data_IF_251303181635
#
_entry.id   IF_251303181635
#
_cell.length_a   1.000
_cell.length_b   1.000
_cell.length_c   1.000
_cell.angle_alpha   90.00
_cell.angle_beta   90.00
_cell.angle_gamma   90.00
#
_symmetry.space_group_name_H-M   'P 1'
#
loop_
_entity.id
_entity.type
_entity.pdbx_description
1 polymer ?
#
# COMPACT_ATOMS: atom_id res chain seq x y z
N UNK A 1 14.34 30.65 12.92
CA UNK A 1 13.31 29.80 12.71
C UNK A 1 12.05 30.44 13.17
N UNK A 2 12.50 31.40 14.05
CA UNK A 2 10.91 32.22 14.72
C UNK A 2 10.05 32.91 13.76
N UNK A 3 10.97 33.60 12.12
CA UNK A 3 9.92 34.44 11.19
C UNK A 3 9.02 33.68 10.69
N UNK A 4 9.32 32.43 10.65
CA UNK A 4 8.07 31.77 9.53
C UNK A 4 6.57 31.40 10.26
N UNK A 5 6.84 31.70 11.40
CA UNK A 5 5.34 31.18 12.51
C UNK A 5 4.23 32.61 12.22
N UNK A 6 4.93 33.84 12.18
CA UNK A 6 3.67 35.02 12.08
C UNK A 6 3.30 35.01 11.18
N UNK A 7 3.98 34.76 9.90
CA UNK A 7 3.64 34.87 8.62
C UNK A 7 2.42 33.68 7.88
N UNK A 8 2.35 32.76 8.63
CA UNK A 8 1.05 31.93 8.83
C UNK A 8 -0.05 31.98 9.80
N UNK A 9 0.02 32.40 10.93
CA UNK A 9 -0.84 33.17 11.55
C UNK A 9 -1.88 34.59 10.93
N UNK A 10 -0.97 35.18 10.25
CA UNK A 10 -1.53 36.37 9.48
C UNK A 10 -2.63 36.07 8.62
N UNK A 11 -2.28 34.92 7.74
CA UNK A 11 -3.12 34.51 6.27
C UNK A 11 -5.07 33.78 7.03
N UNK A 12 -4.15 33.17 8.17
CA UNK A 12 -5.29 32.37 9.25
C UNK A 12 -6.42 33.32 9.25
N UNK A 13 -5.75 34.72 9.89
CA UNK A 13 -7.01 35.60 10.42
C UNK A 13 -7.41 36.49 9.24
N UNK A 14 -7.12 36.76 7.93
CA UNK A 14 -7.79 36.85 6.82
C UNK A 14 -8.82 36.29 6.06
N UNK A 15 -8.74 34.47 6.80
CA UNK A 15 -9.55 33.77 5.94
C UNK A 15 -11.04 33.80 6.97
N UNK A 16 -11.23 34.00 8.46
CA UNK A 16 -12.63 33.94 9.37
C UNK A 16 -12.35 35.01 8.45
N UNK A 17 -12.64 36.19 8.77
CA UNK A 17 -13.42 37.30 8.18
C UNK A 17 -14.08 37.29 6.75
N UNK A 18 -13.88 36.64 6.22
CA UNK A 18 -14.51 36.61 4.62
C UNK A 18 -15.57 35.32 4.88
N UNK A 19 -15.58 34.25 5.94
CA UNK A 19 -15.88 33.10 6.28
C UNK A 19 -17.62 33.67 6.89
N UNK A 20 -17.28 34.55 7.49
CA UNK A 20 -18.41 35.45 8.31
C UNK A 20 -19.43 36.49 7.79
N UNK A 21 -18.91 37.00 6.67
CA UNK A 21 -19.54 37.79 5.62
C UNK A 21 -20.64 37.19 4.67
N UNK A 22 -20.27 35.42 4.28
CA UNK A 22 -20.89 34.87 3.45
C UNK A 22 -21.65 33.87 4.38
N UNK A 23 -21.52 33.40 5.95
CA UNK A 23 -23.23 33.42 6.35
C UNK A 23 -23.94 34.01 6.77
N UNK A 24 -24.00 35.57 7.10
CA UNK A 24 -25.02 36.07 7.10
C UNK A 24 -25.72 36.87 5.88
N UNK A 25 -24.73 36.78 4.76
CA UNK A 25 -25.52 36.53 3.73
C UNK A 25 -26.63 35.97 2.82
N UNK A 26 -26.08 34.21 3.65
CA UNK A 26 -26.97 33.09 3.15
C UNK A 26 -27.71 33.09 4.24
N UNK A 27 -28.07 33.66 5.70
CA UNK A 27 -29.24 33.40 6.66
C UNK A 27 -30.29 34.74 5.91
N UNK A 28 -29.86 35.66 5.39
CA UNK A 28 -31.26 36.66 5.18
C UNK A 28 -31.96 36.05 3.82
N UNK A 29 -31.27 34.94 3.17
CA UNK A 29 -31.85 34.78 2.24
C UNK A 29 -32.67 33.49 2.61
N UNK A 30 -32.42 32.58 3.65
CA UNK A 30 -33.32 31.53 4.10
C UNK A 30 -34.41 31.76 4.46
N UNK A 31 -34.44 33.08 5.52
CA UNK A 31 -35.41 33.64 5.88
C UNK A 31 -36.68 33.75 5.24
N UNK A 32 -36.40 34.33 3.55
CA UNK A 32 -37.57 34.50 2.80
C UNK A 32 -38.03 33.70 1.96
N UNK A 33 -37.63 32.55 2.03
CA UNK A 33 -38.06 31.14 1.36
C UNK A 33 -39.05 30.41 2.48
N UNK A 34 -39.37 30.80 3.69
CA UNK A 34 -40.11 29.96 4.75
C UNK A 34 -41.29 30.34 4.87
N UNK A 35 -42.29 30.41 4.44
CA UNK A 35 -43.45 30.12 4.54
C UNK A 35 -44.59 30.67 3.19
N UNK A 36 -44.59 29.34 2.32
CA UNK A 36 -45.75 29.24 1.84
C UNK A 36 -46.27 27.94 2.28
N UNK A 37 -47.33 27.81 2.97
CA UNK A 37 -47.62 26.77 3.85
C UNK A 37 -48.82 26.29 2.26
N UNK A 38 -48.74 25.69 1.68
CA UNK A 38 -49.68 24.11 0.93
C UNK A 38 -50.98 24.64 0.90
N UNK A 39 -51.04 25.42 -0.22
CA UNK A 39 -52.69 25.29 -0.84
C UNK A 39 -52.71 23.96 -1.49
N UNK A 40 -53.31 22.92 -1.02
CA UNK A 40 -53.05 22.10 -2.07
C UNK A 40 -53.79 21.36 -3.36
N UNK A 41 -54.71 22.50 -3.82
CA UNK A 41 -55.04 22.43 -5.12
C UNK A 41 -54.25 22.84 -6.08
N UNK A 42 -53.30 23.82 -5.97
CA UNK A 42 -52.61 24.73 -6.86
C UNK A 42 -50.76 23.85 -7.03
N UNK A 43 -51.03 22.39 -6.35
CA UNK A 43 -49.87 21.84 -6.47
C UNK A 43 -49.79 21.09 -8.04
N UNK A 44 -50.82 20.67 -8.53
CA UNK A 44 -50.79 19.60 -9.82
C UNK A 44 -50.87 20.19 -10.86
N UNK A 45 -50.91 21.88 -10.49
CA UNK A 45 -50.46 23.12 -11.78
C UNK A 45 -49.37 23.37 -11.98
N UNK A 46 -48.24 22.88 -10.66
CA UNK A 46 -47.09 23.38 -10.64
C UNK A 46 -46.03 22.63 -11.37
N UNK A 47 -46.45 21.52 -11.01
CA UNK A 47 -45.87 20.37 -11.29
C UNK A 47 -45.40 19.81 -12.85
N UNK A 48 -46.65 20.60 -13.93
CA UNK A 48 -46.72 20.58 -15.07
C UNK A 48 -45.48 21.43 -15.75
N UNK A 49 -44.86 23.14 -15.51
CA UNK A 49 -44.04 23.65 -15.47
C UNK A 49 -42.75 23.58 -15.29
N UNK A 50 -41.83 22.51 -14.92
CA UNK A 50 -40.66 22.12 -14.83
C UNK A 50 -40.24 21.66 -15.61
N UNK A 51 -39.65 21.91 -16.42
CA UNK A 51 -38.95 21.58 -18.02
C UNK A 51 -38.24 20.09 -17.48
N UNK A 52 -38.29 18.82 -18.40
CA UNK A 52 -37.71 17.71 -17.94
C UNK A 52 -36.05 17.81 -18.11
N UNK A 53 -36.03 18.43 -19.24
CA UNK A 53 -34.43 18.68 -19.58
C UNK A 53 -33.75 18.95 -18.92
N UNK A 54 -34.12 19.86 -17.91
CA UNK A 54 -33.17 20.40 -17.33
C UNK A 54 -33.22 19.54 -15.70
N UNK A 55 -34.17 18.82 -15.12
CA UNK A 55 -34.28 17.66 -14.51
C UNK A 55 -33.37 16.76 -14.81
N UNK A 56 -33.04 16.00 -16.17
CA UNK A 56 -32.31 14.69 -16.75
C UNK A 56 -30.84 15.55 -17.03
N UNK A 57 -30.44 16.88 -17.03
CA UNK A 57 -29.48 17.61 -17.52
C UNK A 57 -28.73 17.49 -16.48
N UNK A 58 -29.11 18.24 -15.06
CA UNK A 58 -28.76 18.34 -14.08
C UNK A 58 -28.32 17.49 -13.43
N UNK A 59 -28.99 16.46 -13.45
CA UNK A 59 -28.98 14.85 -13.23
C UNK A 59 -27.43 14.35 -13.56
N UNK A 60 -27.39 14.39 -14.82
CA UNK A 60 -26.30 13.94 -15.70
C UNK A 60 -25.44 14.59 -15.24
N UNK A 61 -25.12 15.79 -15.37
CA UNK A 61 -23.94 16.84 -14.62
C UNK A 61 -23.60 16.28 -12.96
N UNK A 62 -24.13 16.40 -12.60
CA UNK A 62 -24.14 15.31 -11.24
C UNK A 62 -23.63 14.23 -10.66
N UNK A 63 -24.22 13.45 -11.81
CA UNK A 63 -23.24 12.03 -11.44
C UNK A 63 -22.32 11.99 -12.36
N UNK A 64 -22.33 12.39 -13.52
CA UNK A 64 -20.58 12.90 -13.96
C UNK A 64 -19.55 13.33 -13.10
N UNK A 65 -19.88 14.48 -12.42
CA UNK A 65 -18.94 15.09 -11.84
C UNK A 65 -18.52 13.80 -10.50
N UNK A 66 -19.38 13.00 -9.94
CA UNK A 66 -19.40 11.86 -9.02
C UNK A 66 -18.31 10.96 -9.72
N UNK A 67 -19.00 10.27 -10.80
CA UNK A 67 -17.67 9.47 -11.83
C UNK A 67 -16.32 9.85 -11.85
N UNK A 68 -16.27 11.09 -12.02
CA UNK A 68 -15.58 11.66 -12.52
C UNK A 68 -14.39 12.08 -11.37
N UNK A 69 -14.42 12.54 -9.57
CA UNK A 69 -14.26 12.48 -8.66
C UNK A 69 -13.48 11.11 -8.04
N UNK A 70 -14.03 10.26 -8.08
CA UNK A 70 -14.13 8.57 -7.64
C UNK A 70 -13.34 7.78 -8.70
N UNK A 71 -13.26 7.90 -9.89
CA UNK A 71 -12.55 7.41 -11.14
C UNK A 71 -11.05 8.03 -10.81
N UNK A 72 -10.54 9.49 -10.49
CA UNK A 72 -9.68 9.68 -10.11
C UNK A 72 -8.89 9.55 -9.17
N UNK A 73 -9.71 9.29 -8.02
CA UNK A 73 -9.67 8.66 -6.63
C UNK A 73 -9.06 6.94 -6.61
N UNK A 74 -9.83 6.50 -7.45
CA UNK A 74 -9.63 4.71 -7.50
C UNK A 74 -8.15 4.76 -8.97
N UNK A 75 -7.89 5.95 -9.62
CA UNK A 75 -7.01 5.60 -10.13
C UNK A 75 -5.99 6.10 -9.41
N UNK A 76 -5.67 6.84 -8.57
CA UNK A 76 -4.39 7.53 -7.66
C UNK A 76 -4.43 6.16 -6.15
N UNK A 77 -5.11 5.61 -6.57
CA UNK A 77 -5.28 4.74 -5.50
C UNK A 77 -4.59 3.27 -6.06
N UNK A 78 -4.98 3.15 -7.25
CA UNK A 78 -4.35 2.27 -7.67
C UNK A 78 -2.57 2.10 -8.35
N UNK A 79 -2.54 3.37 -8.76
CA UNK A 79 -1.39 3.87 -9.27
C UNK A 79 0.02 4.01 -8.02
N UNK A 80 -0.84 4.25 -6.31
CA UNK A 80 -0.49 4.35 -5.27
C UNK A 80 0.19 2.63 -5.33
N UNK A 81 -0.95 2.20 -5.15
CA UNK A 81 -0.72 0.19 -5.10
C UNK A 81 0.90 -0.05 -5.96
N UNK A 82 0.50 -0.16 -7.42
CA UNK A 82 1.57 -0.08 -8.64
C UNK A 82 2.79 0.14 -7.81
N UNK A 83 3.13 1.53 -7.75
CA UNK A 83 4.14 2.23 -6.70
C UNK A 83 5.21 1.46 -5.72
N UNK A 84 4.13 1.43 -4.75
CA UNK A 84 4.35 0.31 -3.68
C UNK A 84 4.93 -0.85 -3.87
N UNK A 85 4.10 -2.05 -5.17
CA UNK A 85 4.32 -3.15 -4.68
C UNK A 85 5.84 -3.29 -5.99
N UNK A 86 5.47 -2.30 -6.68
CA UNK A 86 7.32 -2.13 -7.49
C UNK A 86 8.46 -1.85 -6.62
N UNK A 87 7.98 -1.32 -5.65
CA UNK A 87 9.00 -0.66 -4.50
C UNK A 87 9.65 -2.13 -3.84
N UNK A 88 8.62 -2.84 -3.42
CA UNK A 88 8.53 -3.88 -2.87
C UNK A 88 8.91 -5.36 -3.57
N UNK A 89 8.92 -5.29 -4.71
CA UNK A 89 9.78 -5.99 -5.60
C UNK A 89 11.16 -5.82 -5.53
N UNK A 90 11.38 -4.46 -5.73
CA UNK A 90 12.50 -4.10 -5.88
C UNK A 90 13.20 -4.44 -4.49
N UNK A 91 12.89 -4.08 -3.36
CA UNK A 91 13.53 -4.67 -2.02
C UNK A 91 13.95 -6.27 -1.77
N UNK A 92 12.87 -7.08 -2.37
CA UNK A 92 13.14 -8.53 -2.59
C UNK A 92 14.33 -8.84 -3.22
N UNK A 93 14.68 -8.12 -5.08
CA UNK A 93 15.56 -8.43 -5.39
C UNK A 93 16.66 -8.10 -4.98
N UNK A 94 16.73 -6.70 -4.31
CA UNK A 94 18.12 -6.56 -3.12
C UNK A 94 18.06 -7.55 -2.21
N UNK A 95 17.54 -7.86 -1.67
CA UNK A 95 17.62 -9.13 -0.90
C UNK A 95 17.73 -10.04 -0.95
N UNK A 96 17.32 -10.67 -2.39
CA UNK A 96 17.69 -12.28 -3.13
C UNK A 96 19.48 -11.66 -3.54
N UNK A 97 19.70 -10.59 -4.21
CA UNK A 97 21.01 -10.38 -4.37
C UNK A 97 22.42 -10.33 -3.41
N UNK A 98 22.00 -10.07 -2.08
CA UNK A 98 22.40 -9.77 -0.71
C UNK A 98 22.54 -11.33 -0.41
N UNK A 99 21.72 -12.02 -0.08
CA UNK A 99 21.77 -13.06 0.56
C UNK A 99 22.77 -14.27 -0.84
N UNK A 100 22.77 -14.24 -1.93
CA UNK A 100 23.51 -14.43 -3.08
C UNK A 100 24.71 -13.72 -2.53
N UNK A 101 25.16 -13.12 -2.47
CA UNK A 101 26.52 -12.23 -2.47
C UNK A 101 27.02 -12.98 -0.48
N UNK A 102 26.32 -13.20 0.21
CA UNK A 102 26.61 -13.64 1.68
C UNK A 102 26.91 -15.52 1.30
N UNK A 103 26.48 -15.94 0.39
CA UNK A 103 26.29 -17.08 -0.02
C UNK A 103 27.63 -17.51 -0.36
N UNK A 104 27.96 -16.31 -1.52
CA UNK A 104 29.49 -16.93 -2.25
C UNK A 104 30.98 -16.48 -1.06
N UNK A 105 30.19 -15.36 -0.90
CA UNK A 105 31.40 -14.95 0.48
C UNK A 105 31.85 -16.76 1.45
N UNK A 106 30.51 -17.23 2.16
CA UNK A 106 30.89 -18.44 2.73
C UNK A 106 31.26 -19.44 2.14
N UNK A 107 31.45 -19.65 0.76
CA UNK A 107 32.00 -21.14 0.05
C UNK A 107 32.96 -20.39 -0.15
N UNK A 108 33.68 -19.15 -0.45
CA UNK A 108 34.94 -18.99 -0.49
C UNK A 108 35.42 -18.73 0.45
N UNK A 109 35.07 -18.88 1.85
CA UNK A 109 36.02 -19.16 3.09
C UNK A 109 36.09 -20.51 3.36
N UNK A 110 34.93 -21.40 3.17
CA UNK A 110 35.00 -22.69 3.69
C UNK A 110 36.19 -23.49 2.75
N UNK A 111 36.07 -22.90 1.30
CA UNK A 111 37.41 -23.26 0.56
C UNK A 111 38.79 -22.78 1.27
N UNK A 112 38.98 -21.82 1.31
CA UNK A 112 40.29 -21.23 1.78
C UNK A 112 40.44 -22.04 3.26
N UNK A 113 39.22 -22.54 4.16
CA UNK A 113 39.61 -23.28 5.49
C UNK A 113 40.04 -24.55 5.02
N UNK A 114 39.67 -25.49 3.70
CA UNK A 114 39.66 -26.82 3.38
C UNK A 114 41.00 -26.96 3.13
N UNK A 115 41.34 -25.50 2.58
CA UNK A 115 42.96 -25.88 1.77
C UNK A 115 44.19 -24.87 3.21
N UNK A 116 43.86 -25.24 3.98
CA UNK A 116 44.68 -24.71 4.94
C UNK A 116 45.39 -25.74 6.05
N UNK A 117 44.63 -26.99 6.07
CA UNK A 117 45.13 -27.92 6.73
C UNK A 117 45.32 -29.08 5.72
N UNK A 118 46.65 -29.26 5.38
CA UNK A 118 46.87 -30.76 4.92
C UNK A 118 46.31 -31.84 5.40
N UNK A 119 45.44 -33.12 4.71
CA UNK A 119 44.91 -33.80 5.40
C UNK A 119 46.61 -34.71 6.39
N UNK A 120 47.49 -35.13 5.79
CA UNK A 120 49.04 -35.14 7.25
C UNK A 120 48.74 -34.64 8.17
N UNK A 121 48.57 -32.77 8.06
CA UNK A 121 48.53 -31.93 9.70
C UNK A 121 47.00 -33.02 9.92
N UNK A 122 45.95 -32.76 9.31
CA UNK A 122 44.79 -33.31 10.38
C UNK A 122 45.44 -34.99 10.64
N UNK A 123 45.83 -36.10 10.10
CA UNK A 123 46.74 -37.05 10.95
C UNK A 123 47.50 -36.93 11.83
N UNK A 124 48.62 -35.89 12.02
CA UNK A 124 49.25 -35.35 13.22
C UNK A 124 48.36 -35.14 13.98
N UNK A 125 47.21 -34.82 14.35
CA UNK A 125 46.54 -33.80 15.67
C UNK A 125 45.27 -34.98 16.14
N UNK A 126 45.11 -35.46 14.98
CA UNK A 126 44.15 -36.75 15.56
C UNK A 126 45.01 -38.92 16.27
N UNK A 127 46.45 -38.21 15.44
CA UNK A 127 47.40 -39.10 16.53
C UNK A 127 47.44 -38.46 18.04
N UNK A 128 47.68 -37.36 18.36
CA UNK A 128 47.73 -36.58 19.31
C UNK A 128 46.50 -36.58 20.15
N UNK A 129 45.28 -36.67 19.73
CA UNK A 129 43.73 -36.30 20.24
C UNK A 129 43.27 -37.23 18.93
N UNK A 130 43.02 -38.02 19.75
CA UNK A 130 42.10 -39.43 18.53
C UNK A 130 40.54 -38.68 18.16
N UNK A 131 39.72 -37.70 19.43
CA UNK A 131 38.41 -37.02 19.02
C UNK A 131 38.38 -35.72 18.30
N UNK A 132 40.08 -35.26 18.00
CA UNK A 132 39.91 -34.22 17.29
C UNK A 132 39.27 -33.88 16.10
N UNK A 133 38.85 -32.95 16.17
CA UNK A 133 37.83 -32.06 15.57
C UNK A 133 38.57 -30.21 14.85
N UNK A 134 38.84 -29.83 13.91
CA UNK A 134 39.28 -28.54 13.41
C UNK A 134 38.36 -27.81 14.79
N UNK A 135 37.49 -27.67 14.51
CA UNK A 135 36.14 -27.08 15.16
C UNK A 135 35.82 -26.72 16.45
N UNK A 136 36.62 -28.06 16.84
CA UNK A 136 36.24 -27.92 19.02
C UNK A 136 37.80 -28.39 19.33
N UNK A 137 38.58 -27.26 19.52
CA UNK A 137 39.71 -27.81 20.21
C UNK A 137 39.83 -27.49 21.67
N UNK A 138 39.86 -28.03 22.74
CA UNK A 138 40.15 -27.49 24.06
C UNK A 138 41.34 -26.53 24.34
N UNK A 139 41.43 -25.77 24.62
CA UNK A 139 42.82 -24.86 24.83
C UNK A 139 44.20 -25.75 25.21
N UNK A 140 43.60 -27.15 26.08
CA UNK A 140 44.69 -27.44 26.49
C UNK A 140 45.60 -28.37 25.71
N UNK A 141 44.93 -28.41 24.54
CA UNK A 141 45.49 -29.38 23.65
C UNK A 141 46.27 -28.43 22.78
N UNK A 142 45.96 -27.11 22.48
CA UNK A 142 46.78 -25.91 21.95
C UNK A 142 48.44 -26.09 22.35
N UNK A 143 48.30 -26.50 23.59
CA UNK A 143 49.74 -25.96 24.21
C UNK A 143 50.54 -27.57 23.64
N UNK A 144 49.83 -28.57 24.27
CA UNK A 144 50.51 -29.63 23.68
C UNK A 144 51.02 -29.64 21.99
N UNK A 145 50.23 -28.98 21.08
CA UNK A 145 50.59 -29.30 20.18
C UNK A 145 52.06 -28.12 19.39
N UNK A 146 51.72 -26.97 20.29
CA UNK A 146 52.58 -25.79 20.21
C UNK A 146 54.17 -26.73 20.59
N UNK A 147 54.45 -27.47 21.69
CA UNK A 147 55.76 -28.02 22.12
C UNK A 147 55.98 -29.31 20.94
N UNK A 148 54.94 -29.92 19.95
CA UNK A 148 55.64 -30.63 19.47
C UNK A 148 56.40 -29.27 18.03
N UNK A 149 57.51 -30.71 17.26
CA UNK A 149 58.64 -30.34 16.24
C UNK A 149 57.59 -29.84 14.89
N UNK A 150 57.61 -28.94 14.81
CA UNK A 150 56.39 -28.24 13.82
C UNK A 150 54.97 -27.24 14.64
N UNK A 151 54.96 -27.93 15.45
CA UNK A 151 53.93 -27.40 16.18
C UNK A 151 53.70 -26.11 16.00
N UNK A 152 54.88 -25.12 16.17
CA UNK A 152 53.78 -23.65 15.95
C UNK A 152 53.06 -23.29 14.60
N UNK A 153 53.41 -23.79 13.20
CA UNK A 153 53.14 -23.62 12.49
C UNK A 153 51.68 -23.96 12.60
N UNK A 154 51.26 -25.38 12.65
CA UNK A 154 49.95 -26.12 12.88
C UNK A 154 49.36 -25.63 13.61
N UNK A 155 49.96 -24.72 15.17
CA UNK A 155 48.91 -23.89 15.61
C UNK A 155 48.49 -22.89 14.73
N UNK A 156 49.64 -22.01 13.91
CA UNK A 156 48.89 -21.09 13.27
C UNK A 156 47.86 -21.18 12.38
N UNK A 157 47.98 -22.17 11.89
CA UNK A 157 46.73 -22.87 10.15
C UNK A 157 45.62 -23.21 11.20
N UNK A 158 45.40 -23.76 12.95
CA UNK A 158 44.63 -24.09 13.62
C UNK A 158 43.72 -22.70 14.43
N UNK A 159 44.82 -21.91 14.42
CA UNK A 159 43.95 -20.92 15.04
C UNK A 159 42.88 -20.18 13.82
N UNK A 160 43.83 -19.87 12.74
CA UNK A 160 43.11 -19.26 11.35
C UNK A 160 42.05 -20.13 10.92
N UNK A 161 41.96 -21.27 11.10
CA UNK A 161 41.18 -22.36 10.99
C UNK A 161 39.33 -21.58 12.05
N UNK A 162 39.88 -21.97 13.32
CA UNK A 162 38.58 -21.31 13.84
C UNK A 162 38.52 -19.76 13.66
N UNK A 163 39.01 -19.06 13.41
CA UNK A 163 38.48 -17.54 12.90
C UNK A 163 37.80 -17.87 11.66
N UNK A 164 38.10 -19.03 10.68
CA UNK A 164 37.26 -19.02 9.49
C UNK A 164 35.59 -19.31 9.97
N UNK A 165 35.61 -20.38 10.75
CA UNK A 165 34.14 -21.17 11.71
C UNK A 165 33.77 -20.17 12.17
N UNK A 166 34.27 -18.76 13.07
CA UNK A 166 33.84 -18.04 13.91
C UNK A 166 32.87 -17.35 12.59
N UNK A 167 33.51 -16.60 11.45
CA UNK A 167 33.25 -15.72 10.32
C UNK A 167 31.48 -16.53 9.92
N UNK A 168 32.04 -17.69 9.31
CA UNK A 168 31.43 -18.62 8.71
C UNK A 168 29.89 -18.96 9.50
N UNK A 169 30.12 -19.09 10.83
CA UNK A 169 28.80 -18.63 11.58
C UNK A 169 28.14 -17.49 11.14
N UNK A 170 28.91 -17.02 12.00
CA UNK A 170 28.27 -15.16 11.56
C UNK A 170 27.70 -15.12 10.66
N UNK A 171 27.94 -15.39 9.64
CA UNK A 171 27.72 -14.88 7.78
C UNK A 171 26.33 -16.10 8.03
N UNK A 172 26.31 -17.04 8.13
CA UNK A 172 24.91 -17.89 8.55
C UNK A 172 24.14 -17.12 9.43
N UNK A 173 24.20 -17.01 10.19
CA UNK A 173 23.26 -15.72 10.69
C UNK A 173 22.97 -14.55 9.93
N UNK A 174 23.26 -14.03 9.12
CA UNK A 174 22.72 -12.75 8.30
C UNK A 174 22.28 -13.20 7.42
N UNK A 175 22.35 -15.03 6.60
CA UNK A 175 22.30 -15.80 5.68
C UNK A 175 20.54 -16.13 6.18
N UNK A 176 20.49 -16.19 7.40
CA UNK A 176 19.24 -16.57 7.76
C UNK A 176 18.18 -15.76 8.40
N UNK A 177 19.02 -14.52 8.81
CA UNK A 177 18.01 -13.31 8.94
C UNK A 177 17.63 -12.41 7.48
N UNK A 178 18.45 -12.63 6.17
CA UNK A 178 18.01 -12.25 5.23
C UNK A 178 16.96 -13.32 4.47
N UNK A 179 16.88 -14.55 4.69
CA UNK A 179 15.98 -15.63 4.57
C UNK A 179 14.24 -15.29 5.14
N UNK A 180 14.61 -15.00 6.46
CA UNK A 180 13.05 -14.55 6.84
C UNK A 180 12.32 -13.00 6.67
N UNK A 181 13.50 -12.33 6.43
CA UNK A 181 13.06 -10.92 5.95
C UNK A 181 12.51 -10.99 4.66
N UNK A 182 13.17 -11.62 3.60
CA UNK A 182 12.78 -12.40 2.30
C UNK A 182 11.06 -12.73 2.54
N UNK A 183 11.16 -13.94 3.18
CA UNK A 183 9.80 -14.39 3.32
C UNK A 183 8.46 -13.21 3.79
N UNK A 184 8.64 -13.09 5.09
CA UNK A 184 7.64 -11.99 5.15
C UNK A 184 7.80 -10.73 4.21
N UNK A 185 8.72 -10.04 3.20
CA UNK A 185 8.55 -9.45 1.90
C UNK A 185 7.77 -10.22 1.05
N UNK A 186 8.15 -10.99 0.44
CA UNK A 186 7.12 -11.63 0.22
C UNK A 186 5.73 -12.11 0.28
N UNK A 187 5.74 -12.85 1.69
CA UNK A 187 4.19 -12.55 2.42
C UNK A 187 3.38 -11.19 2.15
N UNK A 188 4.13 -10.34 2.14
CA UNK A 188 3.65 -8.46 2.22
C UNK A 188 3.06 -8.32 0.60
N UNK A 189 3.57 -9.26 -0.38
CA UNK A 189 3.19 -8.95 -1.71
C UNK A 189 2.02 -9.82 -1.85
N UNK A 190 1.93 -11.09 -1.40
CA UNK A 190 0.60 -11.93 -1.36
C UNK A 190 -0.43 -11.53 -0.78
N UNK A 191 -0.04 -10.99 0.29
CA UNK A 191 -1.51 -10.01 0.67
C UNK A 191 -1.86 -8.97 0.43
N UNK A 192 -1.00 -8.15 -0.41
CA UNK A 192 -1.52 -6.84 -0.92
C UNK A 192 -1.99 -7.10 -2.41
N UNK A 193 -1.63 -7.98 -3.30
CA UNK A 193 -2.07 -8.50 -4.84
C UNK A 193 -3.67 -8.77 -4.36
N UNK A 194 -4.28 -8.08 -3.19
CA UNK A 194 -5.93 -8.90 -3.33
C UNK A 194 -6.33 -7.56 -3.71
N UNK A 195 -5.83 -7.57 -5.20
CA UNK A 195 -7.07 -6.16 -6.14
C UNK A 195 -8.09 -6.74 -6.51
N UNK A 196 -8.65 -7.47 -5.71
CA UNK A 196 -10.03 -8.18 -6.26
C UNK A 196 -10.87 -6.71 -5.97
N UNK A 197 -10.71 -6.19 -4.78
CA UNK A 197 -11.46 -5.19 -4.13
C UNK A 197 -11.54 -3.31 -5.00
N UNK A 198 -10.37 -2.95 -5.72
CA UNK A 198 -10.59 -2.31 -6.57
C UNK A 198 -10.66 -2.71 -8.04
N UNK A 199 -11.03 -3.79 -7.91
CA UNK A 199 -12.22 -4.30 -9.27
C UNK A 199 -12.94 -3.74 -9.13
N UNK A 200 -13.97 -4.29 -8.22
CA UNK A 200 -15.53 -4.04 -7.59
C UNK A 200 -15.68 -2.53 -7.94
N UNK A 201 -14.83 -1.82 -7.08
CA UNK A 201 -15.23 -1.23 -7.32
C UNK A 201 -15.15 0.25 -8.40
N UNK A 202 -14.09 0.08 -9.58
CA UNK A 202 -14.41 0.11 -10.90
C UNK A 202 -15.66 -0.07 -11.33
N UNK A 203 -15.68 -1.68 -11.69
CA UNK A 203 -17.38 -2.22 -12.19
C UNK A 203 -18.79 -1.52 -11.53
N UNK A 204 -18.51 -1.31 -10.05
CA UNK A 204 -19.48 -0.16 -9.79
C UNK A 204 -19.74 0.96 -10.00
N UNK A 205 -18.62 1.35 -10.14
CA UNK A 205 -18.18 3.44 -11.30
C UNK A 205 -19.00 3.04 -12.57
N UNK A 206 -18.60 1.90 -13.35
CA UNK A 206 -19.09 1.45 -14.55
C UNK A 206 -20.65 1.60 -14.93
N UNK A 207 -20.83 0.84 -13.88
CA UNK A 207 -22.66 0.81 -13.96
C UNK A 207 -22.96 1.84 -13.25
N UNK A 208 -22.69 2.35 -12.51
CA UNK A 208 -23.40 4.27 -12.42
C UNK A 208 -23.18 4.84 -12.97
N UNK A 209 -21.92 5.04 -13.70
CA UNK A 209 -22.41 5.84 -15.07
C UNK A 209 -22.98 5.19 -15.92
N UNK A 210 -23.28 4.33 -16.61
CA UNK A 210 -24.31 3.80 -17.69
C UNK A 210 -25.95 4.54 -16.83
N UNK A 211 -26.08 4.06 -15.74
CA UNK A 211 -27.36 4.64 -14.98
C UNK A 211 -27.11 5.92 -14.76
N UNK A 212 -26.44 6.64 -13.94
CA UNK A 212 -26.47 8.06 -13.48
C UNK A 212 -26.33 9.20 -15.16
N UNK A 213 -25.50 8.83 -15.60
CA UNK A 213 -25.36 9.29 -16.76
C UNK A 213 -25.74 9.63 -18.13
N UNK A 214 -25.92 7.92 -18.66
CA UNK A 214 -26.10 7.98 -20.00
C UNK A 214 -27.58 7.70 -19.85
N UNK A 215 -28.20 6.86 -18.79
CA UNK A 215 -29.96 6.73 -18.98
C UNK A 215 -30.48 8.40 -18.74
N UNK A 216 -29.86 9.25 -17.78
CA UNK A 216 -30.76 10.59 -18.10
C UNK A 216 -30.15 10.95 -19.64
N UNK A 217 -29.26 11.28 -20.13
CA UNK A 217 -28.82 11.46 -21.48
C UNK A 217 -29.91 10.76 -22.69
N UNK A 218 -30.05 9.35 -22.30
CA UNK A 218 -30.91 8.61 -23.40
C UNK A 218 -32.36 9.35 -22.94
N UNK A 219 -32.97 9.71 -21.80
CA UNK A 219 -34.36 9.75 -21.68
C UNK A 219 -34.31 11.27 -22.22
N UNK A 220 -33.51 12.19 -22.29
CA UNK A 220 -33.39 13.41 -23.41
C UNK A 220 -33.99 13.58 -24.61
N UNK A 221 -33.43 12.14 -25.28
CA UNK A 221 -33.78 11.96 -26.72
C UNK A 221 -35.41 11.83 -27.29
N UNK A 222 -36.06 11.44 -25.63
CA UNK A 222 -37.53 10.44 -26.08
C UNK A 222 -38.33 11.97 -25.92
N UNK A 223 -39.64 11.95 -26.41
CA UNK A 223 -40.37 12.58 -26.43
C UNK A 223 -40.91 13.21 -25.14
N UNK A 224 -41.49 14.44 -25.01
CA UNK A 224 -42.01 15.38 -23.99
C UNK A 224 -42.01 14.36 -22.92
N UNK A 225 -43.61 13.86 -23.56
CA UNK A 225 -44.67 12.90 -23.10
C UNK A 225 -43.87 11.79 -22.48
N UNK A 226 -43.31 11.09 -23.02
CA UNK A 226 -42.36 10.22 -22.38
C UNK A 226 -41.16 10.24 -21.28
N UNK A 227 -40.99 11.36 -21.31
CA UNK A 227 -39.59 12.31 -20.31
C UNK A 227 -40.61 12.19 -19.02
N UNK A 228 -42.08 12.96 -19.44
CA UNK A 228 -42.53 13.38 -18.07
C UNK A 228 -42.97 11.69 -17.45
N UNK A 229 -44.00 11.05 -18.09
CA UNK A 229 -43.71 9.78 -17.26
C UNK A 229 -42.81 8.55 -16.77
N UNK A 230 -41.50 9.16 -17.30
CA UNK A 230 -40.51 8.03 -16.94
C UNK A 230 -39.75 8.60 -15.73
N UNK A 231 -40.14 10.02 -15.68
CA UNK A 231 -39.08 10.77 -14.69
C UNK A 231 -38.98 10.32 -13.03
N UNK A 232 -40.07 9.96 -12.29
CA UNK A 232 -39.96 9.45 -11.17
C UNK A 232 -38.93 8.30 -11.50
N UNK A 233 -39.32 7.60 -11.66
CA UNK A 233 -38.57 5.73 -12.04
C UNK A 233 -37.05 6.22 -13.08
N UNK A 234 -36.74 6.73 -13.27
CA UNK A 234 -35.09 7.62 -13.33
C UNK A 234 -34.64 8.16 -11.93
N UNK A 235 -35.58 9.28 -11.54
CA UNK A 235 -35.10 9.57 -9.83
C UNK A 235 -34.93 8.63 -8.75
N UNK A 236 -35.98 7.84 -8.75
CA UNK A 236 -35.35 6.40 -7.92
C UNK A 236 -34.48 5.03 -8.23
N UNK A 237 -33.95 5.51 -9.40
CA UNK A 237 -32.80 4.56 -10.33
C UNK A 237 -31.60 5.25 -10.32
N UNK A 238 -31.60 6.70 -10.33
CA UNK A 238 -30.09 7.21 -10.21
C UNK A 238 -30.03 7.40 -8.46
N UNK A 239 -30.97 8.03 -7.49
CA UNK A 239 -30.98 7.85 -6.24
C UNK A 239 -30.38 6.22 -5.79
N UNK A 240 -31.37 4.85 -6.22
CA UNK A 240 -30.48 3.87 -5.89
C UNK A 240 -28.91 3.68 -6.29
N UNK A 241 -28.83 4.19 -7.19
CA UNK A 241 -27.27 4.21 -7.78
C UNK A 241 -26.31 5.14 -6.59
N UNK A 242 -26.72 5.78 -6.17
CA UNK A 242 -26.22 6.89 -5.56
C UNK A 242 -25.66 6.31 -4.02
N UNK A 243 -27.18 5.80 -3.64
CA UNK A 243 -27.30 4.98 -2.05
C UNK A 243 -26.24 3.77 -2.21
N UNK A 244 -25.92 2.78 -3.64
CA UNK A 244 -24.95 2.25 -3.84
C UNK A 244 -23.03 2.59 -3.75
N UNK A 245 -23.10 3.66 -4.41
CA UNK A 245 -21.70 4.67 -4.21
C UNK A 245 -21.14 4.97 -2.92
N UNK A 246 -22.21 5.67 -2.61
CA UNK A 246 -22.37 6.10 -0.91
C UNK A 246 -22.14 5.14 0.12
N UNK A 247 -22.62 3.51 -0.19
CA UNK A 247 -22.32 2.67 1.33
C UNK A 247 -21.21 1.77 0.84
N UNK A 248 -20.57 1.92 -0.76
CA UNK A 248 -19.40 1.33 -1.27
C UNK A 248 -18.09 2.57 -0.48
N UNK A 249 -18.26 4.12 -0.56
CA UNK A 249 -17.05 4.78 -0.04
C UNK A 249 -17.27 4.53 1.53
N UNK A 250 -18.54 4.21 2.36
CA UNK A 250 -18.44 4.54 3.49
C UNK A 250 -17.76 2.52 4.26
N UNK A 251 -18.25 2.10 2.99
CA UNK A 251 -17.31 0.68 3.61
C UNK A 251 -15.68 1.09 3.69
N UNK A 252 -15.63 1.15 2.03
CA UNK A 252 -14.18 1.26 2.20
C UNK A 252 -13.41 2.11 3.17
N UNK A 253 -14.29 3.36 3.54
CA UNK A 253 -13.61 4.33 4.64
C UNK A 253 -13.42 3.03 6.05
N UNK A 254 -14.39 2.60 6.19
CA UNK A 254 -14.46 1.63 7.57
C UNK A 254 -13.31 0.97 7.34
N UNK A 255 -13.08 -0.05 6.18
CA UNK A 255 -11.75 -1.06 5.85
C UNK A 255 -10.33 0.07 5.97
N UNK A 256 -10.00 1.22 5.44
CA UNK A 256 -9.18 2.05 5.75
C UNK A 256 -8.98 2.44 7.48
N UNK A 257 -9.89 1.87 8.49
CA UNK A 257 -10.02 2.80 9.60
C UNK A 257 -9.22 1.86 10.67
N UNK A 258 -9.38 0.66 10.04
CA UNK A 258 -9.18 -0.71 10.63
C UNK A 258 -7.86 -1.11 10.64
#
# INVERSE_FOLDING_TARGET
MENNIQETILNNSLNSNNITNITNHASHLIEKSSFYFLNTSNITHFVSQVDPNWFYSASAQSAATIVGLMGAFLTTKVLNQKSYLKQLKNDISELEQKKEHVSTEIQNIKEKQTNLLTNKEVELCKKINPSFTPSILPDYDLQRIEKSEGGKNILEKLTKYREYDDVIISKKGEQLFLNNLLTYKKEQVITKEDFSNSKVHFINLVIFSIIGVFAPLFMMLLDFETMIKYRVAVFILILCGWVIILYSLISEIKNLRD
#
